data_IF_548553022576
#
_entry.id   IF_548553022576
#
_cell.length_a   1.000
_cell.length_b   1.000
_cell.length_c   1.000
_cell.angle_alpha   90.00
_cell.angle_beta   90.00
_cell.angle_gamma   90.00
#
_symmetry.space_group_name_H-M   'P 1'
#
loop_
_entity.id
_entity.type
_entity.pdbx_description
1 polymer ?
#
# COMPACT_ATOMS: atom_id res chain seq x y z
N UNK A 1 2.68 19.23 25.47
CA UNK A 1 2.19 19.17 24.16
C UNK A 1 1.38 18.11 23.39
N UNK A 2 -0.10 18.06 22.72
CA UNK A 2 0.10 16.67 21.97
C UNK A 2 0.59 17.04 21.33
N UNK A 3 1.44 16.03 20.63
CA UNK A 3 2.34 15.47 18.84
C UNK A 3 0.87 15.63 18.39
N UNK A 4 1.43 16.33 17.17
CA UNK A 4 0.19 17.04 16.21
C UNK A 4 -0.42 15.39 15.48
N UNK A 5 -1.50 15.13 15.73
CA UNK A 5 -2.54 13.87 15.34
C UNK A 5 -1.83 13.31 13.80
N UNK A 6 -1.09 13.98 12.95
CA UNK A 6 -1.10 13.64 11.60
C UNK A 6 0.09 14.41 11.19
N UNK A 7 0.60 13.50 10.14
CA UNK A 7 2.15 13.66 9.48
C UNK A 7 1.60 14.31 8.05
N UNK A 8 2.76 15.00 7.45
CA UNK A 8 2.67 15.82 6.08
C UNK A 8 2.15 13.98 4.88
N UNK A 9 1.45 14.06 4.18
CA UNK A 9 0.63 15.30 3.66
C UNK A 9 -0.82 15.04 4.75
N UNK A 10 -1.41 16.52 4.85
CA UNK A 10 -2.37 17.20 5.44
C UNK A 10 -3.82 16.32 5.25
N UNK A 11 -4.70 16.36 6.08
CA UNK A 11 -5.62 15.33 5.80
C UNK A 11 -6.61 15.71 4.87
N UNK A 12 -6.70 16.91 4.04
CA UNK A 12 -7.63 17.20 3.40
C UNK A 12 -7.68 16.68 1.87
N UNK A 13 -9.06 15.95 1.88
CA UNK A 13 -8.89 15.10 0.51
C UNK A 13 -8.26 13.83 0.55
N UNK A 14 -7.37 12.92 1.71
CA UNK A 14 -7.13 11.83 1.42
C UNK A 14 -7.06 11.37 2.47
N UNK A 15 -6.73 10.03 3.06
CA UNK A 15 -6.78 9.42 3.78
C UNK A 15 -5.58 10.14 4.54
N UNK A 16 -5.54 10.25 6.10
CA UNK A 16 -5.01 11.35 6.51
C UNK A 16 -3.86 10.55 7.73
N UNK A 17 -2.50 10.84 6.93
CA UNK A 17 -1.38 10.61 7.58
C UNK A 17 -1.23 10.33 8.87
N UNK A 18 -0.81 9.53 9.76
CA UNK A 18 -0.79 9.34 11.41
C UNK A 18 0.63 8.24 11.76
N UNK A 19 1.15 9.36 12.98
CA UNK A 19 2.06 8.57 13.35
C UNK A 19 1.63 7.07 14.23
N UNK A 20 2.89 6.03 13.96
CA UNK A 20 2.52 4.97 13.94
C UNK A 20 1.59 3.60 12.84
N UNK A 21 1.66 4.14 11.69
CA UNK A 21 0.85 3.67 10.35
C UNK A 21 1.81 2.72 9.94
N UNK A 22 3.22 2.26 10.63
CA UNK A 22 4.01 1.13 10.62
C UNK A 22 3.66 -0.07 11.41
N UNK A 23 3.40 0.77 12.82
CA UNK A 23 2.88 -0.44 13.66
C UNK A 23 1.74 -1.06 13.87
N UNK A 24 0.75 -0.36 12.79
CA UNK A 24 -0.69 -0.38 12.24
C UNK A 24 -0.65 -1.75 11.51
N UNK A 25 0.31 -1.21 10.26
CA UNK A 25 0.70 -2.47 9.34
C UNK A 25 1.13 -3.73 9.88
N UNK A 26 1.80 -3.76 11.00
CA UNK A 26 2.68 -4.96 11.66
C UNK A 26 1.14 -5.39 12.47
N UNK A 27 0.21 -4.90 13.27
CA UNK A 27 -0.55 -5.23 13.78
C UNK A 27 -2.14 -6.14 12.84
N UNK A 28 -2.16 -5.14 11.78
CA UNK A 28 -2.78 -6.23 10.51
C UNK A 28 -2.69 -7.28 10.21
N UNK A 29 -0.82 -7.18 10.07
CA UNK A 29 -0.29 -8.85 9.80
C UNK A 29 0.00 -9.71 10.68
N UNK A 30 -0.99 -9.64 12.14
CA UNK A 30 -0.57 -10.47 13.08
C UNK A 30 -2.48 -11.53 12.99
N UNK A 31 -3.22 -10.73 12.07
CA UNK A 31 -4.51 -10.96 11.89
C UNK A 31 -4.55 -12.49 11.02
N UNK A 32 -6.29 -13.43 11.32
CA UNK A 32 -5.81 -15.01 10.38
C UNK A 32 -6.24 -14.54 9.00
N UNK A 33 -7.11 -13.40 8.67
CA UNK A 33 -7.35 -12.68 7.56
C UNK A 33 -6.16 -12.82 6.92
N UNK A 34 -5.31 -11.41 6.97
CA UNK A 34 -4.01 -11.52 6.79
C UNK A 34 -3.30 -12.39 6.34
N UNK A 35 -2.52 -13.62 7.69
CA UNK A 35 -2.21 -14.90 7.27
C UNK A 35 -2.87 -15.37 5.73
N UNK A 36 -4.30 -15.59 5.91
CA UNK A 36 -5.18 -16.74 4.94
C UNK A 36 -4.97 -16.21 3.64
N UNK A 37 -4.50 -14.62 3.36
CA UNK A 37 -4.95 -13.65 2.63
C UNK A 37 -3.82 -13.87 1.65
N UNK A 38 -3.96 -14.54 0.24
CA UNK A 38 -2.91 -14.86 -1.29
C UNK A 38 -3.12 -13.49 -1.69
N UNK A 39 -3.99 -12.67 -1.60
CA UNK A 39 -3.62 -11.49 -2.94
C UNK A 39 -4.40 -9.92 -1.83
N UNK A 40 -4.21 -9.03 -1.57
CA UNK A 40 -4.46 -7.69 -1.06
C UNK A 40 -4.84 -6.34 -2.13
N UNK A 41 -5.96 -6.03 -1.69
CA UNK A 41 -6.54 -4.77 -2.34
C UNK A 41 -5.45 -3.51 -1.21
N UNK A 42 -5.04 -2.69 -1.86
CA UNK A 42 -4.91 -1.28 -1.05
C UNK A 42 -4.86 -0.02 -2.30
N UNK A 43 -5.25 1.41 -1.25
CA UNK A 43 -5.11 2.41 -2.03
C UNK A 43 -3.82 3.07 -1.51
N UNK A 44 -3.53 3.71 -2.73
CA UNK A 44 -2.27 4.53 -2.70
C UNK A 44 -1.68 5.89 -1.80
N UNK A 45 -2.73 6.10 -0.83
CA UNK A 45 -2.38 7.41 0.18
C UNK A 45 -1.56 6.63 0.99
N UNK A 46 -0.50 7.62 1.41
CA UNK A 46 0.63 7.62 2.47
C UNK A 46 0.28 6.59 3.29
N UNK A 47 -0.51 6.84 4.30
CA UNK A 47 -0.64 5.93 5.86
C UNK A 47 -0.57 4.35 5.10
N UNK A 48 -0.88 3.99 3.66
CA UNK A 48 -1.19 2.93 3.28
C UNK A 48 0.35 2.03 2.50
N UNK A 49 1.20 3.07 2.49
CA UNK A 49 2.35 2.49 2.12
C UNK A 49 2.91 1.66 2.74
N UNK A 50 3.22 0.73 4.44
CA UNK A 50 3.34 0.36 5.28
C UNK A 50 2.49 -1.00 4.90
N UNK A 51 1.30 -1.37 4.93
CA UNK A 51 0.24 -1.90 3.96
C UNK A 51 0.58 -2.96 3.22
N UNK A 52 1.20 -2.10 1.95
CA UNK A 52 1.63 -2.09 0.80
C UNK A 52 2.60 -3.00 0.73
N UNK A 53 3.44 -2.21 1.23
CA UNK A 53 5.01 -2.87 1.44
C UNK A 53 5.41 -4.54 1.98
N UNK A 54 4.63 -4.21 3.19
CA UNK A 54 4.19 -5.93 4.27
C UNK A 54 3.69 -6.87 3.14
N UNK A 55 2.36 -6.33 2.47
CA UNK A 55 1.81 -7.25 1.61
C UNK A 55 2.79 -7.68 0.42
N UNK A 56 3.50 -7.38 0.11
CA UNK A 56 4.51 -7.75 -0.98
C UNK A 56 5.83 -8.31 -0.66
N UNK A 57 5.94 -7.71 0.63
CA UNK A 57 7.29 -8.56 1.27
C UNK A 57 6.36 -10.29 1.91
N UNK A 58 5.93 -10.18 2.30
CA UNK A 58 4.78 -11.35 3.26
C UNK A 58 4.50 -12.52 1.57
N UNK A 59 4.90 -11.79 0.02
CA UNK A 59 4.54 -12.74 -1.21
C UNK A 59 3.13 -12.53 -1.70
N UNK A 60 2.61 -11.90 -0.83
CA UNK A 60 0.68 -11.83 -1.36
C UNK A 60 0.86 -10.87 -3.15
N UNK A 61 -0.06 -10.87 -3.70
CA UNK A 61 -0.11 -10.18 -4.64
C UNK A 61 -1.18 -8.85 -4.67
N UNK A 62 -0.81 -7.94 -4.75
CA UNK A 62 -1.38 -6.40 -4.48
C UNK A 62 -1.80 -5.71 -5.49
N UNK A 63 -3.30 -5.41 -5.31
CA UNK A 63 -3.59 -4.70 -6.34
C UNK A 63 -3.91 -3.57 -5.73
N UNK A 64 -3.26 -2.12 -5.93
CA UNK A 64 -3.09 -0.81 -5.50
C UNK A 64 -4.34 -0.04 -6.65
N UNK A 65 -5.01 0.75 -6.51
CA UNK A 65 -5.85 1.35 -7.26
C UNK A 65 -4.80 2.80 -7.81
N UNK A 66 -4.82 3.26 -8.87
CA UNK A 66 -4.26 4.32 -9.34
C UNK A 66 -5.08 5.75 -9.00
N UNK A 67 -4.49 6.57 -8.66
CA UNK A 67 -4.63 7.82 -8.34
C UNK A 67 -6.46 8.21 -8.83
N UNK A 68 -6.68 8.99 -7.47
CA UNK A 68 -8.54 9.53 -8.13
C UNK A 68 -9.24 8.03 -8.99
N UNK A 69 -8.57 6.85 -9.14
CA UNK A 69 -9.26 6.49 -10.42
C UNK A 69 -9.27 6.49 -11.44
N UNK A 70 -8.05 7.59 -12.02
CA UNK A 70 -8.62 8.10 -13.60
C UNK A 70 -8.54 7.48 -14.55
N UNK A 71 -8.11 6.42 -14.56
CA UNK A 71 -7.48 5.22 -15.69
C UNK A 71 -8.64 4.50 -15.52
N UNK A 72 -8.53 4.14 -17.08
CA UNK A 72 -9.85 3.11 -17.73
C UNK A 72 -9.45 1.96 -17.24
N UNK A 73 -8.27 1.40 -16.78
CA UNK A 73 -7.63 0.28 -16.29
C UNK A 73 -7.54 0.51 -14.71
N UNK A 74 -8.75 0.93 -13.63
CA UNK A 74 -8.32 1.91 -12.45
C UNK A 74 -6.94 0.90 -11.45
N UNK A 75 -6.91 -0.12 -11.69
CA UNK A 75 -6.00 -0.95 -10.52
C UNK A 75 -5.00 -1.27 -11.32
N UNK A 76 -3.60 -1.25 -10.25
CA UNK A 76 -2.23 -2.11 -10.95
C UNK A 76 -1.86 -3.35 -10.32
N UNK A 77 -1.77 -4.58 -10.88
CA UNK A 77 -1.44 -5.51 -10.22
C UNK A 77 0.18 -5.85 -10.35
N UNK A 78 0.12 -5.83 -8.71
CA UNK A 78 1.85 -6.27 -8.59
C UNK A 78 2.22 -7.63 -8.16
N UNK A 79 3.09 -8.23 -8.72
CA UNK A 79 3.10 -10.01 -8.61
C UNK A 79 4.48 -10.09 -7.68
N UNK A 80 4.52 -10.21 -6.08
CA UNK A 80 5.44 -10.39 -5.66
C UNK A 80 7.15 -11.15 -6.33
N UNK A 81 6.30 -12.24 -6.79
CA UNK A 81 7.14 -13.19 -7.76
C UNK A 81 8.22 -12.64 -8.99
N UNK A 82 7.72 -11.32 -9.50
CA UNK A 82 8.07 -10.81 -10.42
C UNK A 82 8.97 -9.48 -10.44
N UNK A 83 9.27 -9.05 -8.74
CA UNK A 83 9.83 -8.06 -8.73
C UNK A 83 11.63 -8.34 -8.41
N UNK A 84 11.68 -6.99 -9.39
CA UNK A 84 13.78 -7.21 -9.29
C UNK A 84 13.81 -5.94 -8.38
N UNK A 85 13.10 -5.43 -7.61
CA UNK A 85 12.88 -4.25 -7.08
C UNK A 85 12.60 -4.94 -5.60
N UNK A 86 12.72 -3.81 -4.54
CA UNK A 86 12.42 -4.07 -3.07
C UNK A 86 10.47 -4.28 -3.04
N UNK A 87 10.35 -4.91 -2.20
CA UNK A 87 8.96 -4.46 -1.61
C UNK A 87 8.33 -3.00 -1.51
N UNK A 88 9.56 -2.34 -1.16
CA UNK A 88 8.74 -0.79 -1.02
C UNK A 88 8.82 0.03 -1.51
N UNK A 89 10.02 -0.61 -2.50
CA UNK A 89 10.10 0.41 -3.86
C UNK A 89 9.27 0.11 -4.60
N UNK A 90 8.34 -1.15 -4.75
CA UNK A 90 7.46 -1.28 -5.63
C UNK A 90 6.09 -1.10 -5.07
N UNK A 91 5.90 -0.75 -4.15
CA UNK A 91 4.63 -0.05 -3.04
C UNK A 91 4.40 1.12 -3.27
N UNK A 92 5.49 1.69 -3.95
CA UNK A 92 5.00 3.41 -3.96
C UNK A 92 4.09 3.81 -5.42
N UNK A 93 3.73 5.03 -5.08
CA UNK A 93 2.62 5.37 -6.84
C UNK A 93 3.64 5.06 -8.09
N UNK A 94 4.61 5.19 -7.91
CA UNK A 94 5.63 5.25 -9.39
C UNK A 94 6.14 4.01 -9.22
N UNK A 95 6.53 3.12 -8.21
CA UNK A 95 7.18 2.05 -8.50
C UNK A 95 6.07 0.96 -8.81
N UNK A 96 5.08 1.41 -8.02
CA UNK A 96 3.41 0.51 -9.00
C UNK A 96 3.40 0.19 -10.41
N UNK A 97 3.27 1.72 -10.94
CA UNK A 97 3.22 2.00 -12.48
C UNK A 97 4.25 1.13 -12.92
N UNK A 98 5.51 1.35 -12.48
CA UNK A 98 7.04 0.88 -12.93
C UNK A 98 6.76 -0.45 -13.41
N UNK A 99 6.16 -1.56 -12.50
CA UNK A 99 6.94 -2.58 -11.96
C UNK A 99 5.37 -3.85 -11.90
N UNK A 100 4.24 -2.85 -12.17
CA UNK A 100 2.85 -3.14 -12.23
C UNK A 100 2.49 -3.29 -13.60
N UNK A 101 1.14 -4.58 -13.58
CA UNK A 101 0.44 -4.44 -14.71
C UNK A 101 -0.94 -3.96 -14.22
N UNK A 102 -1.32 -2.87 -15.09
CA UNK A 102 -2.92 -2.08 -15.43
C UNK A 102 -4.05 -3.42 -15.52
N UNK A 103 -4.51 -3.45 -14.34
CA UNK A 103 -5.49 -4.32 -14.84
C UNK A 103 -7.21 -3.34 -14.45
#
# INVERSE_FOLDING_TARGET
MRQGAFRFPGPVGRIPHFPGAERAAERLAETDEWRAAATIKCNPDSPQLPIRTRALADGKRLYMAVPKLAEPRPFVLIDPRRLEVSPRAAASIKGAMDHGRPV
#
